data_IF_757393887486
#
_entry.id   IF_757393887486
#
_cell.length_a   1.000
_cell.length_b   1.000
_cell.length_c   1.000
_cell.angle_alpha   90.00
_cell.angle_beta   90.00
_cell.angle_gamma   90.00
#
_symmetry.space_group_name_H-M   'P 1'
#
loop_
_entity.id
_entity.type
_entity.pdbx_description
1 polymer ?
#
# COMPACT_ATOMS: atom_id res chain seq x y z
N UNK A 1 -28.85 -45.74 12.79
CA UNK A 1 -28.95 -44.07 12.74
C UNK A 1 -27.98 -43.78 11.42
N UNK A 2 -27.89 -43.32 10.55
CA UNK A 2 -26.87 -42.92 9.31
C UNK A 2 -26.54 -41.22 9.70
N UNK A 3 -25.61 -41.19 10.43
CA UNK A 3 -24.87 -39.64 10.72
C UNK A 3 -24.44 -39.22 8.96
N UNK A 4 -25.74 -38.09 8.60
CA UNK A 4 -25.41 -38.08 7.17
C UNK A 4 -23.84 -36.77 7.51
N UNK A 5 -23.32 -37.16 7.12
CA UNK A 5 -21.95 -36.00 7.06
C UNK A 5 -22.07 -35.38 5.80
N UNK A 6 -22.93 -33.45 6.48
CA UNK A 6 -22.82 -32.59 5.68
C UNK A 6 -21.30 -32.86 4.68
N UNK A 7 -21.06 -33.09 3.21
CA UNK A 7 -19.99 -32.46 2.98
C UNK A 7 -20.50 -31.34 2.39
N UNK A 8 -19.91 -30.30 2.91
CA UNK A 8 -19.59 -28.92 3.00
C UNK A 8 -18.52 -29.12 1.86
N UNK A 9 -19.17 -28.64 0.46
CA UNK A 9 -18.57 -28.48 -1.24
C UNK A 9 -17.65 -27.68 -0.07
N UNK A 10 -16.65 -27.55 -0.40
CA UNK A 10 -15.70 -26.79 -0.61
C UNK A 10 -15.31 -25.91 -1.77
N UNK A 11 -16.10 -24.39 -1.88
CA UNK A 11 -15.75 -23.86 -2.61
C UNK A 11 -14.27 -23.99 -3.80
N UNK A 12 -14.23 -23.84 -5.01
CA UNK A 12 -13.05 -24.05 -5.62
C UNK A 12 -11.54 -22.95 -5.11
N UNK A 13 -10.64 -23.11 -4.93
CA UNK A 13 -9.67 -22.19 -4.62
C UNK A 13 -10.04 -21.26 -6.05
N UNK A 14 -9.90 -20.16 -5.09
CA UNK A 14 -10.28 -18.96 -5.75
C UNK A 14 -9.09 -18.76 -6.49
N UNK A 15 -9.29 -18.08 -7.62
CA UNK A 15 -7.83 -17.47 -8.78
C UNK A 15 -7.66 -16.40 -7.25
N UNK A 16 -5.73 -16.49 -7.62
CA UNK A 16 -5.24 -15.10 -6.78
C UNK A 16 -6.01 -13.92 -7.27
N UNK A 17 -6.69 -13.47 -5.66
CA UNK A 17 -7.24 -12.27 -6.13
C UNK A 17 -6.52 -11.24 -6.35
N UNK A 18 -6.98 -10.11 -7.21
CA UNK A 18 -6.04 -8.85 -7.17
C UNK A 18 -5.80 -8.26 -6.37
N UNK A 19 -6.02 -8.37 -5.14
CA UNK A 19 -5.43 -7.92 -3.80
C UNK A 19 -3.89 -8.26 -3.07
N UNK A 20 -3.89 -9.96 -3.65
CA UNK A 20 -2.93 -10.68 -3.34
C UNK A 20 -1.66 -10.01 -4.26
N UNK A 21 -2.28 -10.33 -5.83
CA UNK A 21 -1.02 -9.16 -6.84
C UNK A 21 -0.59 -7.97 -6.42
N UNK A 22 -1.22 -7.04 -5.38
CA UNK A 22 -0.90 -6.06 -5.34
C UNK A 22 0.54 -5.78 -4.22
N UNK A 23 0.22 -6.83 -3.11
CA UNK A 23 1.66 -7.29 -2.65
C UNK A 23 2.48 -8.02 -2.78
N UNK A 24 2.42 -8.65 -3.61
CA UNK A 24 3.19 -9.37 -4.62
C UNK A 24 3.98 -8.63 -5.30
N UNK A 25 3.33 -7.53 -6.20
CA UNK A 25 4.25 -6.53 -6.69
C UNK A 25 4.88 -5.82 -5.79
N UNK A 26 4.42 -5.80 -4.71
CA UNK A 26 5.37 -4.73 -3.70
C UNK A 26 6.51 -4.91 -3.12
N UNK A 27 6.61 -6.01 -2.91
CA UNK A 27 7.38 -7.09 -2.55
C UNK A 27 8.39 -7.33 -3.67
N UNK A 28 7.95 -7.37 -4.84
CA UNK A 28 8.84 -7.48 -5.95
C UNK A 28 9.93 -6.42 -6.02
N UNK A 29 9.20 -4.98 -6.17
CA UNK A 29 9.71 -4.03 -5.96
C UNK A 29 10.73 -3.56 -4.72
N UNK A 30 10.43 -4.04 -4.13
CA UNK A 30 11.00 -4.15 -2.62
C UNK A 30 12.64 -4.70 -3.16
N UNK A 31 12.60 -5.63 -3.55
CA UNK A 31 13.42 -6.67 -3.99
C UNK A 31 14.12 -5.88 -4.88
N UNK A 32 13.76 -5.22 -5.87
CA UNK A 32 14.21 -4.47 -6.69
C UNK A 32 14.80 -2.99 -6.26
N UNK A 33 14.70 -2.51 -5.77
CA UNK A 33 15.22 -1.90 -4.92
C UNK A 33 16.22 -2.45 -4.14
N UNK A 34 16.53 -3.44 -3.35
CA UNK A 34 17.92 -3.65 -2.81
C UNK A 34 18.57 -4.49 -3.98
N UNK A 35 18.17 -4.99 -4.87
CA UNK A 35 19.09 -5.71 -5.52
C UNK A 35 19.89 -3.88 -6.51
N UNK A 36 19.31 -2.32 -6.44
CA UNK A 36 19.50 -1.64 -7.39
C UNK A 36 20.56 -0.84 -6.52
N UNK A 37 20.38 -1.00 -5.37
CA UNK A 37 21.00 -0.17 -4.03
C UNK A 37 22.53 -1.59 -4.13
N UNK A 38 22.52 -2.28 -4.36
CA UNK A 38 23.90 -3.37 -4.25
C UNK A 38 24.80 -3.31 -5.53
N UNK A 39 23.82 -3.10 -6.67
CA UNK A 39 24.57 -2.79 -7.84
C UNK A 39 24.98 -1.25 -8.28
N UNK A 40 24.03 -0.12 -7.73
CA UNK A 40 24.98 0.61 -7.44
C UNK A 40 26.15 0.84 -6.69
N UNK A 41 26.26 0.56 -5.10
CA UNK A 41 27.09 0.61 -4.61
C UNK A 41 28.19 -0.36 -4.63
N UNK A 42 27.87 -1.09 -5.86
CA UNK A 42 29.39 -2.04 -6.31
C UNK A 42 29.61 -1.17 -7.77
N UNK A 43 29.36 -0.17 -8.11
CA UNK A 43 29.33 0.57 -9.36
C UNK A 43 29.13 0.21 -10.52
N UNK A 44 27.97 -0.96 -10.67
CA UNK A 44 28.11 -1.75 -12.16
C UNK A 44 26.93 -0.79 -12.67
N UNK A 45 26.23 0.03 -11.96
CA UNK A 45 25.24 1.24 -12.28
C UNK A 45 25.79 2.35 -12.03
N UNK A 46 25.12 3.76 -13.04
CA UNK A 46 24.99 4.76 -12.59
C UNK A 46 24.03 5.59 -12.12
N UNK A 47 23.63 4.77 -10.53
CA UNK A 47 22.25 4.78 -10.24
C UNK A 47 22.72 5.51 -8.61
N UNK A 48 22.32 6.87 -8.17
CA UNK A 48 22.09 7.17 -6.30
C UNK A 48 21.82 5.75 -5.72
N UNK A 49 22.87 4.92 -4.82
CA UNK A 49 22.56 3.70 -3.63
C UNK A 49 21.17 4.47 -2.88
N UNK A 50 21.30 5.41 -2.48
CA UNK A 50 20.89 6.69 -1.39
C UNK A 50 19.07 6.81 -2.71
N UNK A 51 19.19 6.74 -3.53
CA UNK A 51 17.55 6.82 -4.03
C UNK A 51 16.84 5.35 -4.13
N UNK A 52 17.63 4.56 -4.21
CA UNK A 52 17.07 3.57 -3.54
C UNK A 52 16.54 2.89 -2.50
N UNK A 53 17.13 3.57 -1.86
CA UNK A 53 16.96 3.49 -0.29
C UNK A 53 15.44 3.97 -0.30
N UNK A 54 15.45 5.47 -0.49
CA UNK A 54 14.44 6.65 -0.31
C UNK A 54 13.41 5.59 -1.30
N UNK A 55 13.35 5.11 -2.24
CA UNK A 55 12.38 4.44 -2.57
C UNK A 55 12.09 3.24 -1.75
N UNK A 56 12.60 2.53 -1.10
CA UNK A 56 12.24 1.45 -0.47
C UNK A 56 11.43 1.82 0.55
N UNK A 57 11.90 2.98 1.25
CA UNK A 57 11.36 3.34 2.11
C UNK A 57 9.37 4.03 2.22
N UNK A 58 9.98 4.67 0.94
CA UNK A 58 8.35 4.84 0.36
C UNK A 58 7.18 3.87 -0.03
N UNK A 59 8.05 2.91 -0.72
CA UNK A 59 7.62 1.53 -1.16
C UNK A 59 6.53 1.14 0.13
N UNK A 60 7.74 0.75 1.61
CA UNK A 60 6.89 0.17 3.12
C UNK A 60 5.73 1.34 3.04
N UNK A 61 6.42 2.73 3.28
CA UNK A 61 5.22 3.66 3.61
C UNK A 61 3.84 3.37 2.40
N UNK A 62 3.67 3.11 1.19
CA UNK A 62 2.83 3.04 0.97
C UNK A 62 2.01 1.78 0.99
N UNK A 63 2.71 0.56 1.49
CA UNK A 63 2.63 -0.89 2.00
C UNK A 63 1.38 -0.52 3.41
N UNK A 64 2.14 0.17 4.13
CA UNK A 64 1.57 0.42 5.08
C UNK A 64 0.09 1.38 5.15
N UNK A 65 0.38 2.10 3.91
CA UNK A 65 -1.05 3.05 3.55
C UNK A 65 -2.08 2.14 3.04
N UNK A 66 -1.80 1.51 2.15
CA UNK A 66 -2.80 0.40 1.80
C UNK A 66 -3.21 -0.47 2.49
N UNK A 67 -2.48 -1.14 3.86
CA UNK A 67 -3.22 -2.31 4.47
C UNK A 67 -3.94 -1.22 6.06
N UNK A 68 -3.27 -0.32 6.50
CA UNK A 68 -3.99 0.60 6.89
C UNK A 68 -5.20 1.22 6.71
N UNK A 69 -5.22 1.52 5.60
CA UNK A 69 -7.00 1.98 4.68
C UNK A 69 -7.70 1.25 4.66
N UNK A 70 -7.40 0.00 5.19
CA UNK A 70 -8.31 -1.29 4.71
C UNK A 70 -8.75 -1.71 6.31
N UNK A 71 -7.77 -1.98 7.10
CA UNK A 71 -7.96 -2.58 8.45
C UNK A 71 -8.51 -1.68 9.35
N UNK A 72 -8.45 -0.36 9.36
CA UNK A 72 -8.81 0.49 10.17
C UNK A 72 -10.41 0.78 10.07
N UNK A 73 -10.60 0.77 8.82
CA UNK A 73 -12.46 0.91 8.83
C UNK A 73 -13.23 -0.55 8.93
N UNK A 74 -12.32 -1.93 8.79
CA UNK A 74 -13.33 -2.78 9.04
C UNK A 74 -13.11 -3.28 10.56
N UNK A 75 -12.13 -2.88 11.65
CA UNK A 75 -11.89 -2.31 12.45
C UNK A 75 -13.23 -1.92 13.41
N UNK A 76 -12.81 -0.22 12.27
CA UNK A 76 -14.33 0.10 13.57
C UNK A 76 -15.55 0.02 13.15
N UNK A 77 -16.21 -0.70 11.69
CA UNK A 77 -17.44 -1.09 11.67
C UNK A 77 -17.26 -2.29 12.37
N UNK A 78 -16.57 -3.32 12.86
CA UNK A 78 -16.95 -4.24 13.92
C UNK A 78 -16.96 -3.53 15.19
N UNK A 79 -16.24 -3.19 15.54
CA UNK A 79 -16.44 -2.26 17.15
C UNK A 79 -17.75 -1.36 17.06
N UNK A 80 -18.42 -1.20 16.31
CA UNK A 80 -19.87 -0.44 16.15
C UNK A 80 -20.56 -0.95 15.95
N UNK A 81 -20.76 -2.37 15.39
CA UNK A 81 -21.36 -3.14 15.16
C UNK A 81 -22.04 -4.17 16.31
N UNK A 82 -20.95 -3.88 17.23
CA UNK A 82 -20.87 -4.93 18.79
C UNK A 82 -21.12 -3.84 20.27
N UNK A 83 -21.06 -2.94 19.70
CA UNK A 83 -21.71 -1.90 20.30
C UNK A 83 -23.28 -1.04 20.37
N UNK A 84 -23.77 -1.89 19.33
CA UNK A 84 -25.18 -1.55 18.69
C UNK A 84 -25.43 0.14 18.83
N UNK A 85 -24.19 0.99 18.63
CA UNK A 85 -24.16 2.54 18.79
C UNK A 85 -24.83 2.99 17.43
N UNK A 86 -26.41 3.41 17.51
CA UNK A 86 -26.84 4.27 16.44
C UNK A 86 -25.92 5.26 15.75
N UNK A 87 -24.42 5.56 16.07
CA UNK A 87 -23.52 6.59 15.38
C UNK A 87 -23.76 6.44 13.83
N UNK A 88 -23.60 7.40 12.69
CA UNK A 88 -23.38 7.48 11.49
C UNK A 88 -22.12 7.23 11.12
N UNK A 89 -22.36 5.93 10.35
CA UNK A 89 -20.57 5.21 9.85
C UNK A 89 -19.92 6.71 9.53
N UNK A 90 -18.35 6.74 9.34
CA UNK A 90 -17.87 7.65 8.87
C UNK A 90 -17.75 7.42 7.50
N UNK A 91 -18.22 8.04 6.47
CA UNK A 91 -17.99 8.19 5.28
C UNK A 91 -17.09 8.27 4.40
N UNK A 92 -16.65 7.15 4.04
CA UNK A 92 -15.58 6.76 2.96
C UNK A 92 -15.78 7.42 1.65
N UNK A 93 -14.68 8.34 1.11
CA UNK A 93 -14.54 9.11 0.28
C UNK A 93 -13.31 8.21 -0.62
N UNK A 94 -14.05 7.68 -1.80
CA UNK A 94 -13.19 6.81 -2.25
C UNK A 94 -12.13 7.38 -3.42
N UNK A 95 -12.25 8.36 -3.95
CA UNK A 95 -11.73 9.15 -4.39
C UNK A 95 -10.13 9.32 -3.69
N UNK A 96 -10.37 9.86 -2.13
CA UNK A 96 -9.19 10.08 -1.54
C UNK A 96 -7.99 9.08 -1.34
N UNK A 97 -8.97 7.98 -0.99
CA UNK A 97 -8.19 7.26 -0.95
C UNK A 97 -7.33 6.67 -2.27
N UNK A 98 -7.80 6.72 -3.02
CA UNK A 98 -7.12 6.86 -4.58
C UNK A 98 -6.21 7.94 -4.78
N UNK A 99 -6.18 9.01 -4.40
CA UNK A 99 -4.80 10.27 -4.53
C UNK A 99 -4.05 10.11 -3.63
N UNK A 100 -4.56 9.71 -2.22
CA UNK A 100 -3.36 9.35 -1.09
C UNK A 100 -2.10 8.13 -1.50
N UNK A 101 -3.40 7.19 -2.54
CA UNK A 101 -2.37 6.04 -2.72
C UNK A 101 -1.08 6.67 -4.36
N UNK A 102 -2.11 6.97 -5.36
CA UNK A 102 -1.47 7.50 -6.31
C UNK A 102 -0.14 8.42 -6.05
N UNK A 103 -0.49 9.28 -5.26
CA UNK A 103 0.40 10.56 -4.93
C UNK A 103 1.70 9.30 -4.02
N UNK A 104 1.85 8.59 -3.36
CA UNK A 104 2.73 7.93 -3.02
C UNK A 104 3.29 7.46 -3.76
N UNK A 105 3.00 6.47 -4.92
CA UNK A 105 2.93 6.07 -5.86
C UNK A 105 3.69 6.58 -7.04
N UNK A 106 3.62 7.88 -7.27
CA UNK A 106 3.90 8.79 -8.02
C UNK A 106 5.67 9.30 -7.26
N UNK A 107 5.14 9.41 -6.14
CA UNK A 107 7.03 10.10 -5.42
C UNK A 107 7.92 9.01 -5.58
N UNK A 108 7.38 7.46 -5.17
CA UNK A 108 8.41 5.90 -6.04
C UNK A 108 8.88 6.43 -6.72
N UNK A 109 8.35 6.70 -8.26
CA UNK A 109 8.64 6.66 -9.64
C UNK A 109 9.62 7.95 -9.95
N UNK A 110 9.18 9.06 -9.33
CA UNK A 110 9.94 10.65 -9.09
C UNK A 110 11.49 10.17 -8.68
N UNK A 111 11.57 9.50 -7.44
CA UNK A 111 13.07 9.16 -6.92
C UNK A 111 14.08 8.78 -7.90
N UNK A 112 13.56 7.22 -8.96
CA UNK A 112 14.36 7.20 -10.00
C UNK A 112 14.64 8.12 -11.40
N UNK A 113 13.91 9.50 -10.98
CA UNK A 113 14.03 10.18 -12.12
C UNK A 113 14.60 11.61 -11.85
N UNK A 114 15.37 11.58 -10.85
CA UNK A 114 16.32 12.15 -10.29
C UNK A 114 15.89 14.26 -10.20
N UNK A 115 14.38 14.11 -10.19
CA UNK A 115 13.79 15.50 -10.50
C UNK A 115 14.85 16.43 -9.62
N UNK A 116 14.12 17.66 -9.42
CA UNK A 116 14.97 18.62 -8.38
C UNK A 116 14.25 18.34 -6.94
N UNK A 117 14.98 18.57 -6.43
CA UNK A 117 14.38 18.98 -4.99
C UNK A 117 13.46 19.55 -4.30
N UNK A 118 13.38 20.59 -4.93
CA UNK A 118 11.63 21.17 -4.89
C UNK A 118 10.53 20.03 -5.28
N UNK A 119 10.71 19.73 -6.12
CA UNK A 119 9.52 19.03 -6.74
C UNK A 119 9.27 17.74 -5.71
N UNK A 120 10.31 17.01 -5.66
CA UNK A 120 10.30 15.80 -4.76
C UNK A 120 9.50 16.83 -3.21
N UNK A 121 9.83 17.96 -3.12
CA UNK A 121 9.62 18.36 -1.34
C UNK A 121 8.02 18.49 -1.80
N UNK A 122 7.44 19.13 -3.03
CA UNK A 122 5.93 19.89 -3.09
C UNK A 122 5.00 18.37 -3.29
N UNK A 123 5.57 17.45 -3.76
CA UNK A 123 4.77 16.26 -4.12
C UNK A 123 4.92 15.43 -2.73
N UNK A 124 5.60 15.30 -2.06
CA UNK A 124 5.92 14.85 -0.82
C UNK A 124 4.60 15.46 0.41
N UNK A 125 4.48 16.68 0.17
CA UNK A 125 3.82 17.47 1.02
C UNK A 125 2.08 16.98 0.21
N UNK A 126 1.96 17.20 -0.80
CA UNK A 126 1.08 16.49 -1.31
C UNK A 126 0.07 15.26 -1.00
N UNK A 127 1.48 14.57 -0.70
CA UNK A 127 0.87 13.10 -0.72
C UNK A 127 0.71 13.14 1.18
N UNK A 128 1.27 13.52 1.69
CA UNK A 128 1.54 13.84 3.05
C UNK A 128 -0.04 14.12 3.64
N UNK A 129 -0.44 15.38 2.94
CA UNK A 129 -1.75 15.64 3.35
C UNK A 129 -2.50 15.01 2.81
N UNK A 130 -3.02 14.76 1.42
CA UNK A 130 -3.80 13.23 1.33
C UNK A 130 -4.15 12.58 2.09
N UNK A 131 -2.79 11.43 2.12
CA UNK A 131 -2.87 10.47 3.43
C UNK A 131 -3.35 11.09 5.19
N UNK A 132 -2.98 12.17 5.53
CA UNK A 132 -3.60 12.71 6.64
C UNK A 132 -5.08 13.26 6.51
N UNK A 133 -5.53 13.51 5.26
CA UNK A 133 -6.98 13.93 5.78
C UNK A 133 -7.94 12.61 5.04
N UNK A 134 -7.22 11.75 4.85
CA UNK A 134 -8.09 9.81 5.00
C UNK A 134 -8.06 9.33 6.05
N UNK A 135 -7.18 10.10 7.34
CA UNK A 135 -7.23 9.15 8.47
C UNK A 135 -8.62 10.38 9.44
#
# INVERSE_FOLDING_TARGET
>A
MPTSWCSVSQPPPSAPTLRNLVFLVLVAALTLCNILFHLGNAGYIVLDPLAAVRAAILLVTLMVAIIGGRIIPAFTHNWLHGKRASTPMPRRIPWLDRLALASLAVLVLLEFGGPPAAVLGVTALIAALANGARL
#
